data_IF_111420130181
#
_entry.id   IF_111420130181
#
_cell.length_a   1.000
_cell.length_b   1.000
_cell.length_c   1.000
_cell.angle_alpha   90.00
_cell.angle_beta   90.00
_cell.angle_gamma   90.00
#
_symmetry.space_group_name_H-M   'P 1'
#
loop_
_entity.id
_entity.type
_entity.pdbx_description
1 polymer ?
#
# COMPACT_ATOMS: atom_id res chain seq x y z
N UNK A 1 -16.55 -33.06 21.25
CA UNK A 1 -16.39 -32.51 22.80
C UNK A 1 -15.74 -31.63 23.24
N UNK A 2 -14.32 -31.20 22.79
CA UNK A 2 -13.54 -30.30 23.93
C UNK A 2 -13.29 -29.36 22.93
N UNK A 3 -13.03 -29.06 21.51
CA UNK A 3 -13.42 -27.87 20.99
C UNK A 3 -14.88 -26.55 21.03
N UNK A 4 -15.91 -27.71 21.31
CA UNK A 4 -17.18 -27.05 21.20
C UNK A 4 -17.09 -25.85 22.54
N UNK A 5 -16.59 -26.76 23.79
CA UNK A 5 -16.39 -26.21 25.20
C UNK A 5 -15.60 -25.32 25.11
N UNK A 6 -14.45 -25.53 24.45
CA UNK A 6 -13.43 -24.07 24.51
C UNK A 6 -14.42 -22.75 23.72
N UNK A 7 -14.65 -22.79 22.45
CA UNK A 7 -15.44 -21.65 22.07
C UNK A 7 -16.94 -20.89 22.53
N UNK A 8 -17.38 -21.92 23.38
CA UNK A 8 -18.32 -21.78 23.76
C UNK A 8 -18.15 -20.74 25.48
N UNK A 9 -16.82 -21.16 26.11
CA UNK A 9 -15.89 -20.68 27.05
C UNK A 9 -14.81 -18.89 26.37
N UNK A 10 -14.29 -19.09 24.94
CA UNK A 10 -14.47 -18.06 24.70
C UNK A 10 -15.38 -17.04 24.48
N UNK A 11 -16.37 -17.38 24.38
CA UNK A 11 -17.78 -16.45 23.83
C UNK A 11 -18.08 -16.10 25.01
N UNK A 12 -18.48 -16.34 25.86
CA UNK A 12 -18.64 -15.92 26.82
C UNK A 12 -17.73 -15.09 28.05
N UNK A 13 -16.33 -15.11 27.64
CA UNK A 13 -15.54 -14.40 28.16
C UNK A 13 -15.48 -13.20 27.18
N UNK A 14 -15.80 -13.21 26.65
CA UNK A 14 -15.84 -11.80 25.28
C UNK A 14 -17.36 -11.38 25.37
N UNK A 15 -18.24 -11.91 25.76
CA UNK A 15 -19.40 -11.83 26.04
C UNK A 15 -19.27 -10.75 28.21
N UNK A 16 -18.79 -11.09 28.38
CA UNK A 16 -18.12 -10.83 29.87
C UNK A 16 -17.59 -9.70 30.03
N UNK A 17 -17.05 -8.74 28.48
CA UNK A 17 -16.15 -8.22 28.69
C UNK A 17 -16.76 -6.20 28.76
N UNK A 18 -16.68 -5.37 29.92
CA UNK A 18 -17.40 -4.33 29.82
C UNK A 18 -17.19 -3.64 28.83
N UNK A 19 -16.40 -3.34 27.80
CA UNK A 19 -16.28 -3.23 26.64
C UNK A 19 -17.21 -3.57 25.48
N UNK A 20 -17.81 -4.67 25.72
CA UNK A 20 -19.38 -4.70 25.30
C UNK A 20 -20.29 -4.94 25.30
N UNK A 21 -20.99 -3.65 26.80
CA UNK A 21 -21.59 -3.41 27.37
C UNK A 21 -22.39 -1.73 26.79
N UNK A 22 -21.55 -1.41 26.27
CA UNK A 22 -21.88 -0.24 25.39
C UNK A 22 -22.24 -0.72 24.25
N UNK A 23 -23.60 -0.50 23.65
CA UNK A 23 -24.35 -0.83 22.47
C UNK A 23 -23.58 0.09 21.04
N UNK A 24 -23.39 1.02 21.44
CA UNK A 24 -22.31 1.88 19.96
C UNK A 24 -21.02 1.48 19.75
N UNK A 25 -20.45 0.83 21.15
CA UNK A 25 -18.75 -0.11 20.92
C UNK A 25 -19.23 -1.41 20.18
N UNK A 26 -20.59 -2.07 20.46
CA UNK A 26 -20.73 -3.51 19.55
C UNK A 26 -21.05 -3.09 18.15
N UNK A 27 -21.68 -1.88 18.29
CA UNK A 27 -22.02 -1.66 16.57
C UNK A 27 -20.69 -1.29 15.59
N UNK A 28 -19.99 -0.37 16.84
CA UNK A 28 -18.63 -0.19 16.14
C UNK A 28 -17.82 -1.69 15.70
N UNK A 29 -17.57 -2.12 16.82
CA UNK A 29 -17.09 -3.88 16.45
C UNK A 29 -17.59 -4.38 15.53
N UNK A 30 -18.87 -4.65 15.37
CA UNK A 30 -19.38 -5.08 14.17
C UNK A 30 -18.96 -4.93 12.97
N UNK A 31 -19.02 -3.27 12.88
CA UNK A 31 -18.75 -2.63 11.36
C UNK A 31 -17.07 -3.10 11.04
N UNK A 32 -16.51 -2.92 12.30
CA UNK A 32 -14.56 -3.20 11.61
C UNK A 32 -14.20 -4.94 11.53
N UNK A 33 -15.71 -5.31 12.09
CA UNK A 33 -15.44 -7.63 11.96
C UNK A 33 -16.02 -7.32 10.16
N UNK A 34 -17.09 -6.42 9.80
CA UNK A 34 -17.53 -6.78 8.51
C UNK A 34 -16.64 -6.23 7.61
N UNK A 35 -15.40 -5.43 7.58
CA UNK A 35 -14.33 -4.68 7.04
C UNK A 35 -13.55 -5.59 7.09
N UNK A 36 -13.16 -6.06 8.32
CA UNK A 36 -12.17 -6.83 8.26
C UNK A 36 -12.18 -8.32 7.94
N UNK A 37 -13.49 -9.18 7.65
CA UNK A 37 -13.73 -10.40 7.23
C UNK A 37 -13.13 -10.88 5.99
N UNK A 38 -13.46 -10.04 4.57
CA UNK A 38 -12.50 -10.35 3.74
C UNK A 38 -11.66 -10.05 3.23
N UNK A 39 -10.34 -9.66 3.88
CA UNK A 39 -9.30 -9.62 4.18
C UNK A 39 -8.59 -11.04 4.98
N UNK A 40 -9.65 -10.87 6.43
CA UNK A 40 -9.04 -12.22 6.56
C UNK A 40 -9.29 -13.37 5.85
N UNK A 41 -10.31 -13.62 5.32
CA UNK A 41 -10.72 -14.58 4.26
C UNK A 41 -9.49 -15.16 3.41
N UNK A 42 -9.36 -13.78 3.21
CA UNK A 42 -8.17 -13.88 1.86
C UNK A 42 -6.58 -14.37 2.22
N UNK A 43 -6.65 -14.59 3.82
CA UNK A 43 -5.61 -14.73 4.37
C UNK A 43 -4.38 -13.54 4.12
N UNK A 44 -4.72 -12.11 3.98
CA UNK A 44 -4.58 -10.97 3.32
C UNK A 44 -4.02 -9.79 4.67
N UNK A 45 -4.79 -10.31 5.79
CA UNK A 45 -4.93 -9.23 7.04
C UNK A 45 -3.87 -9.64 7.81
N UNK A 46 -2.91 -10.43 7.87
CA UNK A 46 -1.77 -10.76 8.66
C UNK A 46 -0.87 -9.91 8.05
N UNK A 47 -0.32 -9.65 7.19
CA UNK A 47 0.11 -9.09 5.71
C UNK A 47 0.23 -7.59 6.11
N UNK A 48 -1.41 -7.38 6.35
CA UNK A 48 -1.52 -5.79 6.87
C UNK A 48 -1.18 -5.51 8.87
N UNK A 49 -1.05 -6.66 9.11
CA UNK A 49 -0.81 -6.47 10.49
C UNK A 49 0.76 -6.04 10.69
N UNK A 50 1.25 -6.98 10.01
CA UNK A 50 2.86 -7.04 10.02
C UNK A 50 3.62 -6.18 9.53
N UNK A 51 2.67 -5.27 8.15
CA UNK A 51 3.40 -3.75 7.99
C UNK A 51 3.02 -3.01 9.01
N UNK A 52 1.58 -2.89 9.28
CA UNK A 52 1.58 -1.75 10.56
C UNK A 52 2.82 -2.26 11.97
N UNK A 53 2.67 -3.25 12.04
CA UNK A 53 3.62 -3.73 13.23
C UNK A 53 5.49 -3.09 12.83
N UNK A 54 5.83 -3.34 11.51
CA UNK A 54 6.75 -2.46 11.10
C UNK A 54 7.12 -1.35 11.07
N UNK A 55 5.60 -0.51 10.97
CA UNK A 55 5.27 1.00 11.35
C UNK A 55 5.57 1.36 12.63
N UNK A 56 4.65 0.61 13.24
CA UNK A 56 4.69 0.90 14.88
C UNK A 56 5.99 0.73 15.30
N UNK A 57 6.87 -0.28 15.10
CA UNK A 57 8.19 -0.24 15.70
C UNK A 57 9.26 0.95 15.65
N UNK A 58 9.19 1.88 14.00
CA UNK A 58 9.65 2.86 13.88
C UNK A 58 8.94 4.11 14.64
N UNK A 59 7.71 3.99 14.83
CA UNK A 59 7.26 5.37 15.44
C UNK A 59 7.68 5.63 16.94
N UNK A 60 7.86 3.85 17.82
CA UNK A 60 8.48 4.89 18.98
C UNK A 60 9.34 5.16 19.18
N UNK A 61 10.85 5.69 18.11
CA UNK A 61 11.87 6.33 18.13
C UNK A 61 11.75 7.84 17.40
N UNK A 62 10.26 7.97 16.99
CA UNK A 62 10.07 9.07 16.22
C UNK A 62 10.07 10.29 17.45
N UNK A 63 10.90 11.31 17.57
CA UNK A 63 10.57 12.61 18.18
C UNK A 63 9.60 13.40 16.93
N UNK A 64 8.50 14.54 17.67
CA UNK A 64 7.44 14.87 17.24
C UNK A 64 8.06 15.64 15.88
N UNK A 65 9.06 16.19 15.82
CA UNK A 65 9.79 16.61 14.70
C UNK A 65 9.46 15.02 13.29
N UNK A 66 10.66 14.30 13.73
CA UNK A 66 10.83 13.25 12.75
C UNK A 66 9.51 12.06 12.35
N UNK A 67 8.54 12.40 12.89
CA UNK A 67 6.98 12.23 13.00
C UNK A 67 6.52 13.28 11.66
N UNK A 68 6.50 14.67 11.94
CA UNK A 68 6.48 15.10 10.84
C UNK A 68 7.06 14.91 9.54
N UNK A 69 8.37 14.91 9.79
CA UNK A 69 8.76 14.74 8.30
C UNK A 69 8.66 13.23 7.51
N UNK A 70 8.51 12.27 8.86
CA UNK A 70 8.27 11.12 7.55
C UNK A 70 6.63 11.15 7.55
N UNK A 71 5.92 11.38 8.04
CA UNK A 71 4.48 11.87 7.38
C UNK A 71 4.73 12.61 6.14
N UNK A 72 5.26 13.44 5.67
CA UNK A 72 5.27 14.62 4.71
C UNK A 72 6.00 13.36 3.60
N UNK A 73 6.73 12.85 3.83
CA UNK A 73 7.59 11.50 2.98
C UNK A 73 6.75 10.63 2.67
N UNK A 74 6.03 10.04 3.76
CA UNK A 74 5.26 9.13 2.96
C UNK A 74 3.66 9.56 2.42
N UNK A 75 3.46 11.08 2.62
CA UNK A 75 2.59 11.49 1.19
C UNK A 75 3.18 11.57 0.35
N UNK A 76 4.43 12.44 0.04
CA UNK A 76 5.01 12.35 -1.15
C UNK A 76 4.91 10.58 -1.79
N UNK A 77 5.28 9.53 -0.97
CA UNK A 77 5.30 8.07 -1.40
C UNK A 77 4.15 7.75 -2.22
N UNK A 78 2.94 8.12 -1.48
CA UNK A 78 1.32 7.71 -1.64
C UNK A 78 1.10 8.47 -3.13
N UNK A 79 1.59 10.10 -3.17
CA UNK A 79 0.98 10.55 -4.23
C UNK A 79 1.85 9.95 -5.11
N UNK A 80 2.68 10.05 -5.39
CA UNK A 80 3.82 8.78 -6.55
C UNK A 80 3.27 7.79 -6.57
N UNK A 81 3.01 7.15 -5.94
CA UNK A 81 2.83 5.67 -5.64
C UNK A 81 1.19 5.98 -6.83
N UNK A 82 0.20 6.65 -5.98
CA UNK A 82 -0.85 6.90 -6.74
C UNK A 82 -1.22 6.89 -8.43
N UNK A 83 0.18 7.98 -8.90
CA UNK A 83 0.02 8.58 -9.52
C UNK A 83 0.64 7.82 -10.98
N UNK A 84 1.92 6.70 -10.67
CA UNK A 84 2.33 5.59 -11.02
C UNK A 84 1.28 4.57 -11.49
N UNK A 85 0.13 4.48 -10.54
CA UNK A 85 -0.50 3.42 -10.40
C UNK A 85 -1.48 3.55 -11.83
N UNK A 86 -1.71 5.21 -12.03
CA UNK A 86 -3.08 5.36 -12.60
C UNK A 86 -2.26 5.83 -14.17
N UNK A 87 -1.47 5.50 -13.75
CA UNK A 87 -0.39 5.43 -15.59
C UNK A 87 -0.20 4.05 -15.90
N UNK A 88 0.08 3.18 -14.91
CA UNK A 88 0.00 2.08 -15.21
C UNK A 88 -1.37 1.12 -16.09
N UNK A 89 -2.59 1.97 -14.99
CA UNK A 89 -3.82 1.24 -15.65
C UNK A 89 -4.19 2.26 -16.97
N UNK A 90 -3.51 3.05 -16.86
CA UNK A 90 -4.14 3.75 -18.12
C UNK A 90 -3.34 3.14 -19.48
N UNK A 91 -1.94 2.73 -19.41
CA UNK A 91 -1.05 2.24 -20.16
C UNK A 91 -1.61 0.59 -20.81
N UNK A 92 -2.04 0.19 -19.42
CA UNK A 92 -2.81 -1.38 -19.66
C UNK A 92 -3.93 -1.19 -20.64
N UNK A 93 -5.04 -0.22 -20.19
CA UNK A 93 -6.06 0.20 -21.20
C UNK A 93 -6.01 0.28 -22.45
N UNK A 94 -4.85 1.22 -23.07
CA UNK A 94 -4.45 1.03 -23.98
C UNK A 94 -3.90 0.28 -24.86
N UNK A 95 -3.20 -0.82 -23.93
CA UNK A 95 -2.39 -1.80 -24.80
C UNK A 95 -3.60 -3.14 -25.15
N UNK A 96 -4.77 -2.85 -23.98
CA UNK A 96 -5.72 -3.79 -24.46
C UNK A 96 -6.72 -3.69 -25.63
N UNK A 97 -6.38 -1.77 -25.85
CA UNK A 97 -7.41 -1.54 -27.24
C UNK A 97 -6.81 -1.84 -28.45
N UNK A 98 -5.59 -2.51 -28.26
CA UNK A 98 -4.49 -2.76 -29.31
C UNK A 98 -5.48 -4.13 -29.81
N UNK A 99 -6.20 -4.24 -31.42
CA UNK A 99 -6.19 -5.13 -31.99
C UNK A 99 -5.06 -6.43 -32.23
N UNK A 100 -4.40 -5.90 -31.71
CA UNK A 100 -2.43 -6.98 -32.36
C UNK A 100 -1.51 -6.41 -31.44
N UNK A 101 -0.59 -7.30 -31.43
CA UNK A 101 0.66 -6.49 -30.31
C UNK A 101 1.53 -5.71 -31.43
N UNK A 102 1.93 -4.53 -30.65
CA UNK A 102 3.01 -3.91 -31.41
C UNK A 102 4.01 -4.92 -31.79
N UNK A 103 4.86 -4.54 -33.51
CA UNK A 103 6.27 -5.09 -33.65
C UNK A 103 7.15 -4.39 -33.07
N UNK A 104 8.17 -4.97 -33.24
CA UNK A 104 9.49 -4.71 -32.88
C UNK A 104 9.94 -3.34 -33.03
N UNK A 105 9.72 -2.88 -34.45
CA UNK A 105 10.03 -1.64 -35.16
C UNK A 105 8.46 -0.55 -34.58
N UNK A 106 7.60 -0.87 -34.03
CA UNK A 106 6.94 0.39 -33.72
C UNK A 106 7.04 0.15 -32.08
N UNK A 107 7.61 -0.51 -31.38
CA UNK A 107 8.38 -0.47 -30.55
C UNK A 107 9.88 0.43 -30.19
N UNK A 108 10.69 0.29 -31.25
CA UNK A 108 11.85 1.34 -31.61
C UNK A 108 11.08 2.56 -31.76
N UNK A 109 10.35 2.45 -33.15
CA UNK A 109 9.78 3.76 -32.91
C UNK A 109 8.75 4.68 -32.07
N UNK A 110 8.19 3.97 -31.03
CA UNK A 110 7.85 5.01 -29.97
C UNK A 110 8.97 5.35 -29.07
N UNK A 111 10.14 5.24 -29.04
CA UNK A 111 11.17 5.99 -28.56
C UNK A 111 11.67 7.14 -28.84
N UNK A 112 10.73 7.61 -30.37
CA UNK A 112 11.45 8.86 -30.89
C UNK A 112 10.35 9.83 -30.67
N UNK A 113 9.21 9.38 -29.52
CA UNK A 113 7.94 10.02 -28.81
C UNK A 113 8.37 11.17 -28.17
N UNK A 114 8.00 12.03 -28.18
CA UNK A 114 8.15 13.16 -27.35
C UNK A 114 8.52 13.35 -26.25
N UNK A 115 7.69 12.73 -25.23
CA UNK A 115 6.73 12.08 -24.42
C UNK A 115 7.78 11.13 -23.40
N UNK A 116 7.96 10.26 -24.60
CA UNK A 116 8.77 8.95 -24.18
C UNK A 116 10.68 9.68 -23.75
N UNK A 117 10.67 10.17 -24.70
CA UNK A 117 12.34 11.52 -25.11
C UNK A 117 12.55 11.67 -23.77
N UNK A 118 11.41 12.64 -22.97
CA UNK A 118 11.45 13.50 -21.90
C UNK A 118 11.59 12.15 -20.86
N UNK A 119 10.31 11.57 -20.52
CA UNK A 119 10.75 10.84 -19.49
C UNK A 119 12.30 10.36 -19.57
N UNK A 120 12.91 9.56 -20.24
CA UNK A 120 14.71 9.17 -20.63
C UNK A 120 15.27 9.88 -20.30
N UNK A 121 15.07 11.22 -20.88
CA UNK A 121 16.03 12.09 -20.25
C UNK A 121 15.84 12.64 -18.95
N UNK A 122 14.49 12.42 -18.09
CA UNK A 122 14.61 12.85 -16.38
C UNK A 122 15.33 11.73 -15.73
N UNK A 123 14.87 10.42 -16.65
CA UNK A 123 15.63 9.27 -15.78
C UNK A 123 17.68 9.31 -15.78
N UNK A 124 17.67 9.37 -17.01
CA UNK A 124 19.01 9.49 -16.53
C UNK A 124 20.05 11.07 -16.06
N UNK A 125 18.82 11.86 -15.93
CA UNK A 125 19.09 13.63 -15.35
C UNK A 125 19.52 12.88 -13.69
N UNK A 126 18.39 12.00 -13.46
CA UNK A 126 18.08 11.77 -11.98
C UNK A 126 19.44 10.70 -11.47
N UNK A 127 19.68 9.72 -12.59
CA UNK A 127 20.70 8.87 -11.96
C UNK A 127 22.43 9.72 -12.03
N UNK A 128 22.10 11.16 -12.75
CA UNK A 128 23.77 11.64 -12.84
C UNK A 128 23.50 12.25 -11.45
N UNK A 129 22.29 12.97 -10.92
CA UNK A 129 22.42 13.71 -9.57
C UNK A 129 22.94 12.41 -8.59
N UNK A 130 22.14 11.12 -8.53
CA UNK A 130 22.45 10.24 -7.54
C UNK A 130 24.04 9.86 -7.67
N UNK A 131 24.31 9.44 -8.43
CA UNK A 131 26.00 9.19 -9.08
C UNK A 131 26.73 10.23 -8.40
N UNK A 132 26.72 11.96 -8.73
CA UNK A 132 26.96 12.81 -8.25
C UNK A 132 27.34 12.61 -6.31
N UNK A 133 26.32 12.44 -6.07
CA UNK A 133 26.49 12.36 -4.50
C UNK A 133 27.47 11.46 -3.74
N UNK A 134 27.66 10.16 -4.85
CA UNK A 134 27.68 9.01 -4.39
C UNK A 134 29.48 8.99 -4.56
N UNK A 135 30.05 9.88 -5.72
CA UNK A 135 31.19 10.79 -5.69
C UNK A 135 31.90 11.63 -4.67
N UNK A 136 31.07 12.12 -4.16
CA UNK A 136 31.07 13.59 -3.05
C UNK A 136 31.20 13.01 -1.33
N UNK A 137 31.20 11.63 -1.28
CA UNK A 137 30.82 10.80 -0.16
C UNK A 137 32.67 10.03 -0.09
#
# INVERSE_FOLDING_TARGET
>A
MSEEMQLNGNLEKLMSAPVLNDQATIDGIKNLIDKAAPLVQAGRFNNIIDLLSIISDNIEFLDEAALEKTTKVGEEILALGWTAGNAVRMANAQTEALEKPPGLFQLISSLNDPDVRRSLHFFIGTMRIIGRQMKND
#
